data_IF_816494051192
#
_entry.id   IF_816494051192
#
_cell.length_a   1.000
_cell.length_b   1.000
_cell.length_c   1.000
_cell.angle_alpha   90.00
_cell.angle_beta   90.00
_cell.angle_gamma   90.00
#
_symmetry.space_group_name_H-M   'P 1'
#
loop_
_entity.id
_entity.type
_entity.pdbx_description
1 polymer ?
#
# COMPACT_ATOMS: atom_id res chain seq x y z
N UNK A 1 18.15 -0.24 -0.88
CA UNK A 1 17.89 -1.73 -0.47
C UNK A 1 16.57 -1.64 -0.73
N UNK A 2 16.24 -2.70 -1.34
CA UNK A 2 14.63 -3.11 -1.25
C UNK A 2 14.51 -3.82 0.12
N UNK A 3 13.47 -3.13 0.90
CA UNK A 3 13.60 -4.11 2.08
C UNK A 3 12.18 -4.49 2.53
N UNK A 4 11.64 -5.59 2.57
CA UNK A 4 10.22 -6.06 3.26
C UNK A 4 9.86 -5.60 4.04
N UNK A 5 8.49 -5.31 4.91
CA UNK A 5 8.10 -4.89 6.20
C UNK A 5 7.11 -5.95 6.64
N UNK A 6 7.49 -6.88 7.00
CA UNK A 6 6.18 -7.80 7.21
C UNK A 6 4.85 -7.01 8.36
N UNK A 7 5.33 -6.16 8.87
CA UNK A 7 4.46 -5.11 10.07
C UNK A 7 3.33 -4.59 8.99
N UNK A 8 3.98 -4.06 7.86
CA UNK A 8 3.09 -3.26 6.99
C UNK A 8 1.82 -4.44 6.08
N UNK A 9 2.27 -5.45 5.81
CA UNK A 9 1.50 -6.35 5.71
C UNK A 9 -0.05 -6.60 6.11
N UNK A 10 0.35 -6.81 7.75
CA UNK A 10 -0.80 -7.02 8.65
C UNK A 10 -1.29 -5.45 9.24
N UNK A 11 -0.58 -4.32 8.85
CA UNK A 11 -1.16 -3.19 8.29
C UNK A 11 -2.23 -3.31 7.81
N UNK A 12 -1.98 -3.32 6.54
CA UNK A 12 -2.92 -3.43 5.35
C UNK A 12 -3.73 -4.15 4.92
N UNK A 13 -3.72 -5.35 5.60
CA UNK A 13 -4.75 -6.32 6.12
C UNK A 13 -6.23 -6.03 6.80
N UNK A 14 -5.56 -5.45 7.91
CA UNK A 14 -6.83 -4.47 8.89
C UNK A 14 -7.28 -3.37 8.01
N UNK A 15 -6.43 -2.79 7.60
CA UNK A 15 -6.83 -1.45 6.48
C UNK A 15 -8.21 -2.38 5.62
N UNK A 16 -8.24 -3.07 4.98
CA UNK A 16 -8.86 -3.86 4.15
C UNK A 16 -10.40 -4.52 4.55
N UNK A 17 -10.43 -4.64 5.96
CA UNK A 17 -11.64 -5.06 6.62
C UNK A 17 -12.45 -3.99 6.61
N UNK A 18 -11.91 -2.62 6.69
CA UNK A 18 -12.65 -1.60 6.85
C UNK A 18 -13.76 -1.39 5.40
N UNK A 19 -14.68 -0.91 5.79
CA UNK A 19 -15.68 -0.98 4.38
C UNK A 19 -15.76 0.55 4.04
N UNK A 20 -14.25 1.14 3.64
CA UNK A 20 -14.07 2.34 3.71
C UNK A 20 -13.57 2.82 1.81
N UNK A 21 -13.70 3.25 1.03
CA UNK A 21 -12.80 3.20 -0.17
C UNK A 21 -11.41 3.95 0.12
N UNK A 22 -11.39 4.72 0.99
CA UNK A 22 -9.89 5.76 1.60
C UNK A 22 -8.89 4.23 2.39
N UNK A 23 -9.55 3.57 3.25
CA UNK A 23 -8.88 2.84 3.97
C UNK A 23 -8.15 1.80 3.00
N UNK A 24 -9.12 0.94 2.07
CA UNK A 24 -8.79 0.23 0.90
C UNK A 24 -7.48 1.00 -0.25
N UNK A 25 -7.66 2.19 -0.77
CA UNK A 25 -6.63 2.63 -0.89
C UNK A 25 -5.03 2.48 -0.63
N UNK A 26 -5.76 3.17 0.91
CA UNK A 26 -4.55 3.29 1.82
C UNK A 26 -4.00 1.88 1.85
N UNK A 27 -4.34 0.52 1.99
CA UNK A 27 -4.38 -0.56 2.46
C UNK A 27 -3.32 -1.19 0.87
N UNK A 28 -3.72 -0.71 0.03
CA UNK A 28 -2.94 -1.13 -1.60
C UNK A 28 -1.83 0.00 -1.89
N UNK A 29 -1.72 1.02 -1.42
CA UNK A 29 -1.08 1.66 -1.19
C UNK A 29 0.36 1.04 -0.56
N UNK A 30 0.16 0.66 0.65
CA UNK A 30 0.94 0.24 1.33
C UNK A 30 1.91 -1.00 0.89
N UNK A 31 1.19 -2.11 0.44
CA UNK A 31 1.27 -2.91 -0.50
C UNK A 31 2.09 -3.25 -1.59
N UNK A 32 1.47 -1.85 -2.39
CA UNK A 32 3.03 -1.64 -3.60
C UNK A 32 3.69 -0.92 -3.09
N UNK A 33 3.92 0.14 -1.93
CA UNK A 33 5.17 -0.01 -1.51
C UNK A 33 5.83 -0.99 -0.81
N UNK A 34 5.83 -1.63 -0.22
CA UNK A 34 6.52 -2.89 0.29
C UNK A 34 6.57 -3.90 -0.22
N UNK A 35 6.39 -3.93 -1.73
CA UNK A 35 6.48 -4.62 -2.75
C UNK A 35 8.00 -4.43 -3.34
N UNK A 36 8.67 -5.06 -3.16
CA UNK A 36 10.35 -5.40 -3.25
C UNK A 36 9.95 -5.19 -4.82
N UNK A 37 9.57 -5.80 -5.71
CA UNK A 37 9.59 -5.97 -7.65
C UNK A 37 9.11 -5.14 -7.59
N UNK A 38 8.08 -3.76 -7.11
CA UNK A 38 7.63 -2.94 -8.05
C UNK A 38 8.62 -1.63 -7.80
N UNK A 39 8.83 -0.96 -8.93
CA UNK A 39 9.54 0.30 -9.24
C UNK A 39 8.63 1.33 -8.75
N UNK A 40 9.79 2.72 -8.75
CA UNK A 40 9.29 3.63 -7.81
C UNK A 40 7.75 4.45 -8.49
N UNK A 41 7.99 4.24 -9.75
CA UNK A 41 6.77 4.80 -10.28
C UNK A 41 5.37 4.02 -10.12
N UNK A 42 5.30 2.80 -10.00
CA UNK A 42 4.39 1.95 -9.99
C UNK A 42 3.92 2.28 -8.20
N UNK A 43 5.01 3.03 -7.56
CA UNK A 43 4.84 2.94 -6.12
C UNK A 43 4.24 4.60 -6.06
N UNK A 44 4.59 5.07 -6.50
CA UNK A 44 4.09 6.72 -6.99
C UNK A 44 2.86 6.85 -6.88
N UNK A 45 2.33 6.29 -7.89
CA UNK A 45 1.25 6.29 -9.11
C UNK A 45 -0.20 5.45 -7.73
N UNK A 46 0.41 4.50 -6.84
CA UNK A 46 -0.41 3.54 -5.95
C UNK A 46 -0.69 4.75 -4.69
N UNK A 47 0.57 5.70 -4.54
CA UNK A 47 -0.04 6.57 -3.81
C UNK A 47 -0.97 8.00 -4.13
N UNK A 48 -0.49 8.10 -5.08
CA UNK A 48 -1.71 9.16 -5.89
C UNK A 48 -3.30 8.77 -5.41
N UNK A 49 -2.83 7.47 -5.73
CA UNK A 49 -4.75 7.01 -5.53
C UNK A 49 -5.41 7.17 -3.87
N UNK A 50 -4.61 7.71 -3.13
CA UNK A 50 -4.74 7.75 -1.78
C UNK A 50 -5.18 9.48 -1.93
N UNK A 51 -4.75 9.76 -2.71
CA UNK A 51 -5.12 12.05 -2.40
C UNK A 51 -5.92 12.33 -3.35
N UNK A 52 -6.28 11.56 -4.66
CA UNK A 52 -6.84 12.10 -5.99
C UNK A 52 -8.49 11.41 -6.04
#
# INVERSE_FOLDING_TARGET
MKKYYPELESVSDVLECIPHHQTQSIANAIRVCNDMDSDNVTKVCAVLKVIL
#
